data_IF_681900491103
#
_entry.id   IF_681900491103
#
_cell.length_a   1.000
_cell.length_b   1.000
_cell.length_c   1.000
_cell.angle_alpha   90.00
_cell.angle_beta   90.00
_cell.angle_gamma   90.00
#
_symmetry.space_group_name_H-M   'P 1'
#
loop_
_entity.id
_entity.type
_entity.pdbx_description
1 polymer ?
#
# COMPACT_ATOMS: atom_id res chain seq x y z
N UNK A 1 -3.66 12.85 14.72
CA UNK A 1 -2.86 12.78 14.22
C UNK A 1 -3.25 11.38 13.19
N UNK A 2 -3.59 11.91 11.65
CA UNK A 2 -4.32 10.46 11.05
C UNK A 2 -3.00 9.21 11.12
N UNK A 3 -3.83 7.92 11.01
CA UNK A 3 -3.15 6.49 10.62
C UNK A 3 -2.38 6.63 9.56
N UNK A 4 -3.02 6.87 8.27
CA UNK A 4 -2.40 6.86 7.54
C UNK A 4 -2.66 7.64 5.83
N UNK A 5 -3.59 8.59 6.09
CA UNK A 5 -3.83 9.08 4.59
C UNK A 5 -3.48 10.79 5.36
N UNK A 6 -2.12 10.60 5.22
CA UNK A 6 -1.86 12.12 5.56
C UNK A 6 -0.12 12.36 4.73
N UNK A 7 0.20 13.22 4.14
CA UNK A 7 1.44 13.32 2.99
C UNK A 7 2.68 13.19 3.81
N UNK A 8 2.52 13.42 5.34
CA UNK A 8 3.73 13.34 6.19
C UNK A 8 3.74 11.81 6.63
N UNK A 9 2.54 11.45 6.90
CA UNK A 9 2.85 9.84 7.44
C UNK A 9 3.14 8.99 6.62
N UNK A 10 2.32 9.60 5.05
CA UNK A 10 3.30 8.01 3.72
C UNK A 10 4.67 8.26 3.77
N UNK A 11 5.03 9.49 3.75
CA UNK A 11 6.55 10.14 3.76
C UNK A 11 7.35 9.46 4.23
N UNK A 12 6.98 9.64 5.71
CA UNK A 12 7.51 9.25 6.94
C UNK A 12 7.30 7.32 6.56
N UNK A 13 6.66 6.77 6.57
CA UNK A 13 6.70 5.15 5.85
C UNK A 13 7.62 5.24 4.99
N UNK A 14 7.75 6.03 4.21
CA UNK A 14 8.56 5.11 2.83
C UNK A 14 9.82 5.49 3.03
N UNK A 15 10.47 5.64 4.26
CA UNK A 15 11.91 5.81 4.96
C UNK A 15 12.37 4.23 5.09
N UNK A 16 10.98 3.62 5.13
CA UNK A 16 11.72 2.13 4.92
C UNK A 16 12.32 1.93 4.04
N UNK A 17 11.00 2.07 2.52
CA UNK A 17 11.69 1.57 1.13
C UNK A 17 13.51 1.91 1.19
N UNK A 18 13.74 3.27 1.36
CA UNK A 18 15.26 3.41 1.54
C UNK A 18 15.99 2.80 2.43
N UNK A 19 15.64 2.19 3.50
CA UNK A 19 16.32 0.92 4.35
C UNK A 19 16.71 -0.02 3.20
N UNK A 20 15.33 -0.79 3.01
CA UNK A 20 15.34 -1.66 2.45
C UNK A 20 16.53 -1.67 0.96
N UNK A 21 16.22 -0.89 0.53
CA UNK A 21 17.39 -0.75 -0.91
C UNK A 21 18.93 -0.18 -0.52
N UNK A 22 18.84 0.04 0.25
CA UNK A 22 20.48 0.18 1.15
C UNK A 22 20.83 -1.14 1.85
N UNK A 23 20.39 -1.95 1.97
CA UNK A 23 20.77 -3.24 2.62
C UNK A 23 20.81 -4.05 1.38
N UNK A 24 20.29 -4.15 0.53
CA UNK A 24 20.32 -4.87 -0.63
C UNK A 24 19.74 -4.25 -2.50
N UNK A 25 20.66 -4.11 -3.07
CA UNK A 25 20.47 -3.68 -3.98
C UNK A 25 19.83 -4.07 -5.38
N UNK A 26 19.61 -5.92 -5.03
CA UNK A 26 19.42 -7.00 -6.35
C UNK A 26 17.62 -7.43 -6.11
N UNK A 27 17.10 -6.38 -4.98
CA UNK A 27 15.69 -6.76 -4.92
C UNK A 27 14.62 -6.71 -6.11
N UNK A 28 14.24 -7.86 -6.60
CA UNK A 28 13.41 -7.93 -7.74
C UNK A 28 12.22 -7.75 -7.08
N UNK A 29 11.38 -8.38 -6.03
CA UNK A 29 10.15 -7.64 -5.43
C UNK A 29 9.83 -7.32 -4.03
N UNK A 30 9.17 -6.52 -3.93
CA UNK A 30 8.39 -6.17 -2.32
C UNK A 30 7.23 -6.32 -2.11
N UNK A 31 7.00 -7.31 -1.44
CA UNK A 31 5.74 -7.43 -1.02
C UNK A 31 5.00 -6.53 0.21
N UNK A 32 4.07 -5.59 0.47
CA UNK A 32 3.69 -4.57 1.41
C UNK A 32 2.59 -4.61 2.03
N UNK A 33 2.43 -4.73 3.41
CA UNK A 33 0.64 -5.33 3.81
C UNK A 33 0.13 -3.96 3.21
N UNK A 34 -1.10 -3.85 3.15
CA UNK A 34 -2.53 -2.98 3.17
C UNK A 34 -3.45 -3.39 4.09
N UNK A 35 -3.60 -2.15 4.69
CA UNK A 35 -4.78 -1.24 5.58
C UNK A 35 -5.36 -0.39 5.07
N UNK A 36 -4.95 0.91 6.21
CA UNK A 36 -5.38 2.34 5.03
C UNK A 36 -4.56 2.84 3.66
N UNK A 37 -3.55 2.07 3.06
CA UNK A 37 -2.54 2.10 2.19
C UNK A 37 -1.64 3.15 2.68
N UNK A 38 -1.21 3.46 3.72
CA UNK A 38 0.14 4.40 4.46
C UNK A 38 1.60 3.92 3.93
N UNK A 39 1.60 3.23 4.17
CA UNK A 39 2.63 2.15 4.12
C UNK A 39 3.20 1.35 2.47
N UNK A 40 2.12 1.07 2.08
CA UNK A 40 2.60 0.48 0.49
C UNK A 40 2.46 2.10 -0.38
N UNK A 41 1.75 3.31 -0.09
CA UNK A 41 1.60 4.55 -0.69
C UNK A 41 3.49 5.21 -0.48
N UNK A 42 3.90 5.06 0.41
CA UNK A 42 5.41 5.79 0.50
C UNK A 42 6.22 4.57 0.37
N UNK A 43 6.49 3.09 0.43
CA UNK A 43 7.39 2.65 -0.40
C UNK A 43 6.87 2.15 -1.51
N UNK A 44 5.47 2.34 -1.81
CA UNK A 44 5.52 2.22 -3.79
C UNK A 44 6.37 3.65 -4.29
N UNK A 45 5.94 4.63 -4.32
CA UNK A 45 6.27 5.85 -4.48
C UNK A 45 7.80 6.11 -4.28
N UNK A 46 8.59 5.54 -3.37
CA UNK A 46 10.39 6.12 -3.36
C UNK A 46 10.96 4.79 -3.89
N UNK A 47 10.36 3.33 -3.89
CA UNK A 47 10.99 2.34 -4.98
C UNK A 47 10.91 2.72 -6.55
N UNK A 48 9.61 3.11 -7.13
CA UNK A 48 9.39 3.77 -8.17
C UNK A 48 9.99 4.84 -8.56
N UNK A 49 10.61 5.84 -8.08
CA UNK A 49 11.60 7.16 -8.26
C UNK A 49 12.48 6.62 -8.00
N UNK A 50 13.37 5.82 -7.23
CA UNK A 50 14.71 5.71 -7.32
C UNK A 50 15.06 3.95 -8.35
N UNK A 51 14.06 2.55 -8.03
CA UNK A 51 13.95 1.68 -8.92
C UNK A 51 13.18 0.93 -9.33
N UNK A 52 12.80 1.63 -10.44
CA UNK A 52 10.94 1.52 -10.82
C UNK A 52 11.40 -0.11 -11.92
N UNK A 53 12.25 -0.61 -11.88
CA UNK A 53 11.83 -1.83 -11.98
C UNK A 53 11.70 -2.67 -11.45
N UNK A 54 11.58 -2.85 -9.57
CA UNK A 54 11.41 -3.39 -8.61
C UNK A 54 9.95 -3.35 -8.33
N UNK A 55 8.71 -4.64 -8.36
CA UNK A 55 7.80 -4.56 -8.57
C UNK A 55 7.02 -4.46 -7.02
N UNK A 56 6.29 -3.55 -6.67
CA UNK A 56 5.90 -3.09 -5.28
C UNK A 56 4.46 -4.29 -6.13
N UNK A 57 4.26 -5.13 -4.76
CA UNK A 57 3.08 -5.81 -4.53
C UNK A 57 2.32 -5.66 -3.35
N UNK A 58 1.40 -4.85 -3.41
CA UNK A 58 0.20 -4.54 -2.38
C UNK A 58 -0.44 -6.32 -1.54
N UNK A 59 -0.57 -6.49 -0.40
CA UNK A 59 -1.26 -7.88 0.30
C UNK A 59 -1.84 -7.40 1.16
N UNK A 60 -3.37 -8.09 1.49
CA UNK A 60 -4.02 -7.60 1.82
C UNK A 60 -5.29 -8.94 2.40
N UNK A 61 -5.42 -9.20 3.77
CA UNK A 61 -6.42 -9.70 4.17
C UNK A 61 -7.67 -9.86 3.56
N UNK A 62 -8.48 -11.23 2.89
CA UNK A 62 -9.26 -11.44 1.57
C UNK A 62 -10.48 -10.54 2.60
N UNK A 63 -10.94 -10.96 3.77
CA UNK A 63 -12.01 -9.82 4.64
C UNK A 63 -12.19 -8.20 4.89
N UNK A 64 -10.76 -8.14 4.76
CA UNK A 64 -10.53 -6.89 4.60
C UNK A 64 -9.30 -6.19 3.35
N UNK A 65 -9.50 -6.65 2.27
CA UNK A 65 -9.46 -6.08 0.81
C UNK A 65 -9.78 -4.46 0.38
N UNK A 66 -9.45 -3.42 1.09
CA UNK A 66 -9.95 -2.31 0.83
C UNK A 66 -9.74 -1.57 -0.47
N UNK A 67 -8.16 -1.75 -0.94
CA UNK A 67 -7.16 -1.57 -1.88
C UNK A 67 -7.90 -2.21 -3.40
N UNK A 68 -7.94 -3.40 -3.28
CA UNK A 68 -8.55 -4.20 -4.27
C UNK A 68 -10.02 -3.80 -4.59
N UNK A 69 -10.72 -3.34 -3.43
CA UNK A 69 -12.07 -3.28 -3.72
C UNK A 69 -12.61 -1.61 -4.42
N UNK A 70 -11.52 -0.73 -4.19
CA UNK A 70 -11.14 0.40 -4.63
C UNK A 70 -10.93 0.88 -6.08
N UNK A 71 -9.32 -0.20 -6.39
CA UNK A 71 -9.15 -0.39 -7.56
C UNK A 71 -10.16 -0.97 -8.59
N UNK A 72 -11.07 -1.58 -8.41
CA UNK A 72 -12.27 -2.65 -9.34
C UNK A 72 -13.19 -1.54 -9.94
N UNK A 73 -13.37 -0.61 -8.37
CA UNK A 73 -14.33 0.35 -8.60
C UNK A 73 -14.03 1.69 -9.42
N UNK A 74 -12.49 1.92 -9.77
CA UNK A 74 -12.08 3.11 -9.91
C UNK A 74 -11.57 4.51 -8.83
N UNK A 75 -12.58 3.96 -7.85
CA UNK A 75 -11.66 5.24 -6.55
C UNK A 75 -12.04 4.08 -5.55
N UNK A 76 -11.91 5.44 -4.10
CA UNK A 76 -11.94 4.85 -2.88
C UNK A 76 -13.74 3.97 -2.27
N UNK A 77 -14.09 3.24 -2.06
CA UNK A 77 -14.85 2.46 -1.59
C UNK A 77 -14.76 1.89 0.22
N UNK A 78 -16.02 1.86 0.67
CA UNK A 78 -16.40 0.90 2.05
C UNK A 78 -16.37 -0.71 1.70
N UNK A 79 -15.77 -1.03 2.55
CA UNK A 79 -15.81 -2.65 2.29
C UNK A 79 -17.63 -2.66 3.25
N UNK A 80 -18.45 -3.50 3.11
CA UNK A 80 -19.50 -4.01 3.41
C UNK A 80 -19.31 -4.63 5.59
N UNK A 81 -17.98 -5.39 5.12
CA UNK A 81 -17.55 -5.54 6.46
C UNK A 81 -15.90 -6.04 6.43
N UNK A 82 -15.48 -5.94 7.71
CA UNK A 82 -14.16 -6.23 7.98
C UNK A 82 -13.72 -6.80 8.93
N UNK A 83 -12.94 -8.07 8.60
CA UNK A 83 -12.50 -9.23 9.39
C UNK A 83 -11.79 -8.98 10.57
N UNK A 84 -11.78 -9.46 11.65
CA UNK A 84 -10.59 -8.91 13.27
C UNK A 84 -9.39 -9.99 13.00
N UNK A 85 -9.39 -10.67 12.58
CA UNK A 85 -8.10 -11.44 12.33
C UNK A 85 -6.90 -10.83 12.25
N UNK A 86 -6.76 -9.66 11.76
CA UNK A 86 -5.51 -9.18 11.49
C UNK A 86 -6.14 -7.31 11.48
N UNK A 87 -5.93 -6.96 12.65
CA UNK A 87 -6.26 -6.08 13.46
C UNK A 87 -5.27 -4.73 12.55
N UNK A 88 -4.44 -4.94 12.48
CA UNK A 88 -3.33 -3.75 11.91
C UNK A 88 -3.86 -3.67 10.48
N UNK A 89 -5.12 -4.62 10.36
CA UNK A 89 -4.96 -4.21 7.90
C UNK A 89 -6.18 -4.19 8.19
N UNK A 90 -7.07 -4.22 9.51
CA UNK A 90 -8.70 -3.87 9.17
C UNK A 90 -8.92 -2.76 9.05
N UNK A 91 -8.70 -2.26 8.17
CA UNK A 91 -9.62 -1.49 7.45
C UNK A 91 -10.31 -1.36 6.30
N UNK A 92 -11.94 -0.35 6.44
CA UNK A 92 -12.94 -0.81 5.78
C UNK A 92 -12.98 0.13 4.72
N UNK A 93 -12.51 1.21 4.51
CA UNK A 93 -11.75 2.16 3.25
C UNK A 93 -10.51 2.74 3.59
N UNK A 94 -9.75 2.40 1.87
CA UNK A 94 -8.73 2.81 1.82
C UNK A 94 -8.74 4.81 1.84
N UNK A 95 -7.42 4.98 2.69
CA UNK A 95 -7.35 6.53 2.03
C UNK A 95 -7.44 7.09 0.47
N UNK A 96 -7.67 8.55 0.50
CA UNK A 96 -8.07 9.53 -0.74
C UNK A 96 -6.52 9.16 -1.20
N UNK A 97 -5.61 9.97 -0.61
CA UNK A 97 -3.89 9.77 -1.30
C UNK A 97 -3.46 8.69 -1.50
N UNK A 98 -3.37 7.66 -0.46
CA UNK A 98 -2.80 6.38 -0.36
C UNK A 98 -3.63 5.82 -1.27
N UNK A 99 -4.67 6.05 -1.97
CA UNK A 99 -5.28 4.88 -3.22
C UNK A 99 -4.43 5.93 -4.32
N UNK A 100 -4.55 7.26 -4.38
CA UNK A 100 -4.11 8.20 -5.50
C UNK A 100 -2.40 7.30 -5.77
N UNK A 101 -1.80 7.32 -4.72
CA UNK A 101 -0.69 7.69 -4.96
C UNK A 101 0.04 5.67 -5.10
N UNK A 102 -0.80 4.66 -4.65
CA UNK A 102 -1.01 3.29 -5.05
C UNK A 102 -1.34 2.94 -6.16
N UNK A 103 -2.61 3.82 -6.76
CA UNK A 103 -2.77 3.55 -8.41
C UNK A 103 -1.72 4.03 -9.04
N UNK A 104 -1.01 5.01 -9.20
CA UNK A 104 -0.29 5.72 -9.67
C UNK A 104 1.15 5.23 -9.84
N UNK A 105 1.71 4.24 -8.85
CA UNK A 105 3.00 3.98 -8.29
C UNK A 105 3.01 2.34 -8.87
N UNK A 106 1.98 1.74 -8.71
CA UNK A 106 1.73 0.07 -8.69
C UNK A 106 1.03 -0.82 -10.26
N UNK A 107 1.91 -1.34 -10.50
CA UNK A 107 0.80 -2.75 -11.25
C UNK A 107 0.51 -3.66 -9.99
N UNK A 108 0.02 -3.26 -9.43
CA UNK A 108 -0.31 -4.36 -8.46
C UNK A 108 -1.12 -5.64 -9.00
N UNK A 109 -0.49 -6.48 -8.53
CA UNK A 109 -0.61 -7.97 -9.12
C UNK A 109 -1.19 -8.72 -7.97
N UNK A 110 -2.67 -8.74 -8.01
CA UNK A 110 -3.53 -9.15 -6.67
C UNK A 110 -3.37 -10.91 -7.01
N UNK A 111 -2.57 -11.70 -6.48
CA UNK A 111 -3.18 -13.28 -6.56
C UNK A 111 -3.74 -13.46 -5.40
N UNK A 112 -4.79 -14.44 -6.23
CA UNK A 112 -5.80 -15.04 -5.40
C UNK A 112 -5.67 -15.86 -3.99
#
# INVERSE_FOLDING_TARGET
>A
MPPFDHPMVIAGQGTLALELLQQDAHIDRVFVPVGGGGLAAGVAVLIKQLMPQIKVIAVEAEDSACLKAALDAGHPVDLPRVGLFAEGVAVKRIGDETFRLCRVSGRYHHRR
#
